data_IF_498537932204
#
_entry.id   IF_498537932204
#
_cell.length_a   1.000
_cell.length_b   1.000
_cell.length_c   1.000
_cell.angle_alpha   90.00
_cell.angle_beta   90.00
_cell.angle_gamma   90.00
#
_symmetry.space_group_name_H-M   'P 1'
#
loop_
_entity.id
_entity.type
_entity.pdbx_description
1 polymer ?
#
# COMPACT_ATOMS: atom_id res chain seq x y z
N UNK A 1 2.65 17.66 -9.18
CA UNK A 1 1.60 16.83 -9.67
C UNK A 1 2.01 15.14 -9.01
N UNK A 2 1.76 14.14 -7.68
CA UNK A 2 2.01 13.47 -7.33
C UNK A 2 1.92 12.51 -8.19
N UNK A 3 3.32 11.91 -8.98
CA UNK A 3 3.54 10.93 -9.39
C UNK A 3 3.77 9.28 -8.75
N UNK A 4 2.71 8.81 -8.99
CA UNK A 4 2.58 7.30 -8.69
C UNK A 4 4.20 6.90 -8.84
N UNK A 5 5.16 6.68 -8.23
CA UNK A 5 6.37 6.19 -8.46
C UNK A 5 6.70 4.81 -8.22
N UNK A 6 6.96 3.90 -9.15
CA UNK A 6 7.16 2.87 -8.78
C UNK A 6 8.80 2.45 -7.95
N UNK A 7 8.56 1.32 -7.28
CA UNK A 7 10.07 1.47 -6.41
C UNK A 7 10.31 -0.41 -6.25
N UNK A 8 11.67 -0.28 -5.90
CA UNK A 8 12.22 -1.76 -5.11
C UNK A 8 12.08 -1.73 -4.36
N UNK A 9 11.99 -3.44 -3.66
CA UNK A 9 11.92 -3.50 -2.01
C UNK A 9 13.67 -3.56 -1.81
N UNK A 10 14.64 -3.13 -1.03
CA UNK A 10 15.81 -3.61 -0.72
C UNK A 10 15.45 -4.79 0.00
N UNK A 11 14.98 -4.90 0.86
CA UNK A 11 14.85 -6.23 1.86
C UNK A 11 14.60 -7.65 0.99
N UNK A 12 13.22 -7.67 0.33
CA UNK A 12 12.81 -8.96 -0.84
C UNK A 12 12.78 -8.63 -2.12
N UNK A 13 13.62 -7.60 -2.67
CA UNK A 13 13.35 -7.41 -4.48
C UNK A 13 12.15 -7.43 -4.99
N UNK A 14 11.34 -7.28 -4.23
CA UNK A 14 9.87 -7.39 -4.91
C UNK A 14 9.28 -5.57 -5.59
N UNK A 15 9.06 -5.48 -6.65
CA UNK A 15 8.25 -4.15 -7.05
C UNK A 15 7.24 -3.68 -6.34
N UNK A 16 7.12 -2.29 -5.50
CA UNK A 16 6.12 -1.87 -4.85
C UNK A 16 5.67 -0.22 -5.76
N UNK A 17 4.79 -0.11 -5.53
CA UNK A 17 4.15 1.29 -5.62
C UNK A 17 4.35 2.63 -4.43
N UNK A 18 5.10 4.05 -4.61
CA UNK A 18 4.71 4.61 -4.06
C UNK A 18 3.88 5.42 -4.27
N UNK A 19 2.84 5.59 -3.03
CA UNK A 19 1.44 6.60 -3.33
C UNK A 19 1.70 7.26 -2.17
N UNK A 20 0.66 8.63 -2.29
CA UNK A 20 1.15 9.55 -1.35
C UNK A 20 -0.70 9.53 -0.66
N UNK A 21 -0.34 9.29 0.59
CA UNK A 21 -1.76 9.33 1.24
C UNK A 21 -2.47 10.71 1.15
N UNK A 22 -3.82 11.10 1.30
CA UNK A 22 -4.51 12.75 1.32
C UNK A 22 -3.79 13.33 2.83
N UNK A 23 -2.76 12.79 3.43
CA UNK A 23 -2.31 13.62 5.30
C UNK A 23 -0.54 13.32 4.33
N UNK A 24 -0.40 13.74 3.14
CA UNK A 24 1.05 14.03 2.41
C UNK A 24 2.24 12.75 2.70
N UNK A 25 1.76 11.77 3.62
CA UNK A 25 2.74 10.08 4.18
C UNK A 25 3.14 9.70 2.52
N UNK A 26 3.80 9.61 2.52
CA UNK A 26 4.47 8.36 1.35
C UNK A 26 4.22 6.85 1.44
N UNK A 27 3.07 5.99 0.97
CA UNK A 27 2.78 4.75 1.41
C UNK A 27 3.31 3.96 0.31
N UNK A 28 4.28 2.98 0.77
CA UNK A 28 4.78 1.99 0.13
C UNK A 28 3.78 1.01 -0.26
N UNK A 29 3.10 0.75 -1.40
CA UNK A 29 2.40 -0.44 -2.01
C UNK A 29 2.44 -1.42 -2.28
N UNK A 30 1.48 -3.01 -2.60
CA UNK A 30 2.11 -3.76 -3.48
C UNK A 30 1.72 -3.53 -4.81
N UNK A 31 2.72 -3.98 -5.94
CA UNK A 31 2.33 -3.48 -7.10
C UNK A 31 0.62 -4.75 -7.62
N UNK A 32 0.49 -5.57 -6.52
CA UNK A 32 -0.72 -6.70 -6.86
C UNK A 32 -1.52 -6.59 -5.82
N UNK A 33 -2.90 -6.14 -6.25
CA UNK A 33 -3.84 -6.09 -5.41
C UNK A 33 -4.10 -6.89 -4.61
N UNK A 34 -4.51 -6.70 -3.21
CA UNK A 34 -4.36 -8.20 -2.38
C UNK A 34 -5.90 -8.44 -1.87
N UNK A 35 -6.41 -9.29 -1.84
CA UNK A 35 -7.40 -9.37 -1.16
C UNK A 35 -7.44 -9.41 0.09
N UNK A 36 -6.92 -8.74 0.98
CA UNK A 36 -6.65 -9.02 2.52
C UNK A 36 -6.12 -7.13 2.44
N UNK A 37 -6.14 -6.59 1.36
CA UNK A 37 -6.07 -5.36 0.87
C UNK A 37 -6.85 -4.17 1.71
N UNK A 38 -6.45 -3.03 2.08
CA UNK A 38 -7.62 -2.06 2.54
C UNK A 38 -7.38 -0.76 2.06
N UNK A 39 -6.25 -0.59 1.38
CA UNK A 39 -5.65 0.64 0.48
C UNK A 39 -6.66 0.75 -0.92
N UNK A 40 -7.31 2.36 -1.12
CA UNK A 40 -7.55 1.98 -2.32
C UNK A 40 -6.31 3.05 -2.98
N UNK A 41 -6.18 2.89 -4.55
CA UNK A 41 -5.18 3.25 -5.26
C UNK A 41 -5.71 4.73 -6.35
N UNK A 42 -6.10 5.86 -5.72
CA UNK A 42 -6.26 6.64 -7.06
C UNK A 42 -5.80 6.70 -8.07
N UNK A 43 -6.10 7.40 -9.42
CA UNK A 43 -5.40 7.13 -10.29
C UNK A 43 -4.78 8.53 -10.74
N UNK A 44 -4.51 9.48 -9.47
CA UNK A 44 -3.79 10.46 -9.44
C UNK A 44 -2.87 10.47 -8.66
N UNK A 45 -2.62 8.99 -8.34
CA UNK A 45 -1.28 9.08 -7.18
C UNK A 45 -1.39 8.83 -5.95
N UNK A 46 -2.48 9.80 -5.36
CA UNK A 46 -3.11 9.43 -3.93
C UNK A 46 -3.53 8.29 -3.49
N UNK A 47 -3.56 7.69 -2.28
CA UNK A 47 -4.28 6.34 -1.89
C UNK A 47 -5.20 6.70 -0.51
N UNK A 48 -5.91 6.23 -0.13
CA UNK A 48 -6.46 6.01 0.94
C UNK A 48 -7.07 4.79 1.49
N UNK A 49 -6.82 4.84 2.68
CA UNK A 49 -7.41 3.93 3.28
C UNK A 49 -8.97 3.65 4.05
N UNK A 50 -9.46 2.52 3.32
CA UNK A 50 -10.65 1.97 3.56
C UNK A 50 -11.13 1.23 4.96
N UNK A 51 -11.49 2.16 5.77
CA UNK A 51 -12.00 1.41 6.98
C UNK A 51 -12.84 0.39 6.61
N UNK A 52 -13.12 -0.99 7.54
CA UNK A 52 -13.38 -2.25 7.12
C UNK A 52 -14.77 -2.71 6.74
N UNK A 53 -15.30 -1.68 7.36
CA UNK A 53 -16.63 -1.28 7.55
C UNK A 53 -17.13 -1.04 6.06
N UNK A 54 -16.11 -0.29 5.46
CA UNK A 54 -16.60 -0.61 3.32
C UNK A 54 -15.53 -1.11 2.34
N UNK A 55 -14.93 -1.90 3.58
CA UNK A 55 -13.93 -2.31 2.33
C UNK A 55 -14.43 -3.57 1.73
N UNK A 56 -15.59 -4.02 1.89
CA UNK A 56 -15.96 -5.19 1.02
C UNK A 56 -16.51 -4.58 -0.12
N UNK A 57 -17.77 -3.79 0.60
CA UNK A 57 -17.85 -2.65 -0.80
C UNK A 57 -17.47 -2.07 -1.37
N UNK A 58 -15.95 -1.53 -1.35
CA UNK A 58 -14.86 -1.18 -2.01
C UNK A 58 -14.04 -1.76 -2.88
N UNK A 59 -14.12 -3.52 -2.31
CA UNK A 59 -13.36 -4.57 -2.86
C UNK A 59 -14.24 -4.86 -4.07
N UNK A 60 -15.40 -4.46 -4.26
CA UNK A 60 -16.24 -5.44 -5.23
C UNK A 60 -15.91 -4.29 -6.45
N UNK A 61 -15.90 -3.18 -6.22
CA UNK A 61 -15.90 -1.93 -6.92
C UNK A 61 -14.86 -1.88 -7.73
N UNK A 62 -13.68 -1.72 -7.09
CA UNK A 62 -12.02 -1.79 -6.85
C UNK A 62 -11.02 -2.45 -6.98
N UNK A 63 -10.03 -2.46 -7.13
CA UNK A 63 -8.93 -3.57 -6.68
C UNK A 63 -8.29 -2.56 -5.50
N UNK A 64 -8.21 -3.20 -4.17
CA UNK A 64 -7.42 -2.87 -2.75
C UNK A 64 -6.37 -3.23 -3.14
N UNK A 65 -5.32 -2.47 -2.64
CA UNK A 65 -4.33 -2.75 -2.80
C UNK A 65 -3.80 -2.70 -1.12
N UNK A 66 -2.63 -3.71 -0.31
CA UNK A 66 -1.66 -3.69 0.84
C UNK A 66 -0.45 -3.16 0.59
N UNK A 67 -0.27 -2.49 1.93
CA UNK A 67 1.00 -2.34 2.02
C UNK A 67 2.08 -3.18 1.72
N UNK A 68 2.87 -2.54 0.95
CA UNK A 68 4.30 -4.02 0.81
C UNK A 68 4.93 -4.36 2.40
N UNK A 69 4.91 -3.44 3.09
CA UNK A 69 4.96 -3.72 4.41
C UNK A 69 4.56 -5.15 5.39
N UNK A 70 3.09 -5.18 4.75
CA UNK A 70 2.62 -6.45 5.16
C UNK A 70 2.61 -7.82 4.42
N UNK A 71 3.29 -7.77 3.80
CA UNK A 71 3.54 -8.82 2.72
C UNK A 71 4.88 -9.38 2.27
N UNK A 72 5.88 -8.35 2.37
CA UNK A 72 7.15 -8.42 2.41
C UNK A 72 7.60 -9.30 3.64
N UNK A 73 8.08 -10.07 3.50
CA UNK A 73 8.94 -11.21 4.66
C UNK A 73 9.98 -10.48 5.57
N UNK A 74 10.74 -9.68 5.10
CA UNK A 74 11.65 -8.69 5.84
C UNK A 74 11.38 -7.65 6.11
N UNK A 75 9.48 -7.72 6.41
CA UNK A 75 9.56 -6.31 7.55
C UNK A 75 9.86 -6.17 8.94
N UNK A 76 9.69 -7.43 9.44
CA UNK A 76 10.26 -7.60 10.21
C UNK A 76 11.71 -7.15 10.65
N UNK A 77 12.48 -6.79 9.47
CA UNK A 77 13.75 -6.06 10.06
C UNK A 77 13.92 -4.51 9.95
N UNK A 78 12.44 -4.02 9.34
CA UNK A 78 12.13 -2.51 9.26
C UNK A 78 11.09 -2.12 10.09
N UNK A 79 11.00 -3.19 10.76
CA UNK A 79 10.11 -2.31 11.98
C UNK A 79 10.89 -3.09 13.13
N UNK A 80 11.58 -1.27 13.72
CA UNK A 80 12.28 -1.57 14.67
C UNK A 80 11.16 -2.13 16.17
N UNK A 81 11.73 -2.69 16.69
CA UNK A 81 10.90 -2.93 17.73
C UNK A 81 10.42 -2.26 18.93
N UNK A 82 9.23 -2.11 19.33
CA UNK A 82 8.64 -0.69 20.05
C UNK A 82 9.29 -1.31 21.81
N UNK A 83 10.54 -1.00 22.18
CA UNK A 83 10.86 -1.36 23.14
C UNK A 83 10.31 -0.21 24.65
#
# INVERSE_FOLDING_TARGET
MPELREGTCASCGAKMLWSTTKSGRSMPLDTEPAATGNILLHPDGTCEVVPSAELEAKRNETPLYLSHFATCPGAASHRKPKE
#
